data_IF_950466538106
#
_entry.id   IF_950466538106
#
_cell.length_a   1.000
_cell.length_b   1.000
_cell.length_c   1.000
_cell.angle_alpha   90.00
_cell.angle_beta   90.00
_cell.angle_gamma   90.00
#
_symmetry.space_group_name_H-M   'P 1'
#
loop_
_entity.id
_entity.type
_entity.pdbx_description
1 polymer ?
#
# COMPACT_ATOMS: atom_id res chain seq x y z
N UNK A 1 0.61 -8.71 51.78
CA UNK A 1 0.29 -7.70 50.96
C UNK A 1 1.21 -6.81 50.53
N UNK A 2 2.45 -6.26 50.53
CA UNK A 2 3.40 -5.56 50.15
C UNK A 2 4.01 -5.73 48.84
N UNK A 3 4.16 -7.59 48.35
CA UNK A 3 4.61 -8.77 47.51
C UNK A 3 3.75 -8.19 46.08
N UNK A 4 2.30 -8.28 45.91
CA UNK A 4 1.49 -7.72 44.97
C UNK A 4 1.58 -6.59 44.77
N UNK A 5 1.90 -5.64 45.95
CA UNK A 5 1.48 -4.06 45.28
C UNK A 5 3.27 -3.93 44.57
N UNK A 6 4.21 -4.60 44.85
CA UNK A 6 5.50 -4.37 44.27
C UNK A 6 5.33 -4.92 43.02
N UNK A 7 4.70 -6.01 42.35
CA UNK A 7 4.55 -6.92 41.23
C UNK A 7 3.51 -5.94 40.72
N UNK A 8 2.47 -5.41 40.98
CA UNK A 8 1.77 -4.61 40.34
C UNK A 8 2.59 -2.79 39.38
N UNK A 9 3.10 -2.82 40.74
CA UNK A 9 4.38 -1.47 39.92
C UNK A 9 5.29 -1.76 39.27
N UNK A 10 5.79 -3.30 38.81
CA UNK A 10 6.40 -3.36 38.09
C UNK A 10 5.66 -3.76 36.66
N UNK A 11 5.04 -4.45 36.63
CA UNK A 11 3.84 -4.88 35.67
C UNK A 11 3.78 -3.22 34.82
N UNK A 12 3.15 -1.62 35.66
CA UNK A 12 3.18 -0.47 35.01
C UNK A 12 4.27 0.04 34.51
N UNK A 13 5.30 -0.03 35.43
CA UNK A 13 6.49 0.54 34.63
C UNK A 13 7.02 -0.47 33.45
N UNK A 14 6.40 -1.17 33.13
CA UNK A 14 6.87 -2.18 31.59
C UNK A 14 6.09 -1.69 31.01
N UNK A 15 4.80 -1.56 31.18
CA UNK A 15 3.49 -1.48 30.20
C UNK A 15 3.78 -0.21 29.50
N UNK A 16 4.18 1.17 31.01
CA UNK A 16 4.42 2.74 29.83
C UNK A 16 5.79 2.32 29.12
N UNK A 17 6.85 1.90 29.47
CA UNK A 17 8.38 1.32 28.69
C UNK A 17 7.98 1.16 27.66
N UNK A 18 7.03 0.03 27.35
CA UNK A 18 6.34 -0.51 25.92
C UNK A 18 5.74 0.38 25.30
N UNK A 19 4.94 1.14 25.87
CA UNK A 19 4.06 2.30 25.44
C UNK A 19 5.30 3.42 24.31
N UNK A 20 6.02 3.53 25.64
CA UNK A 20 6.85 4.58 25.05
C UNK A 20 7.70 4.28 24.26
N UNK A 21 8.37 3.30 23.62
CA UNK A 21 9.04 2.69 22.77
C UNK A 21 8.44 2.15 21.69
N UNK A 22 6.62 1.92 21.58
CA UNK A 22 5.74 1.66 20.11
C UNK A 22 5.94 3.58 19.89
N UNK A 23 5.64 4.27 20.90
CA UNK A 23 5.09 6.14 20.27
C UNK A 23 6.48 6.51 19.50
N UNK A 24 7.72 6.23 20.22
CA UNK A 24 9.16 6.44 19.90
C UNK A 24 9.50 5.72 18.26
N UNK A 25 9.44 4.57 18.10
CA UNK A 25 9.31 4.04 17.08
C UNK A 25 8.46 4.49 15.59
N UNK A 26 7.51 4.83 15.77
CA UNK A 26 6.62 5.64 14.88
C UNK A 26 7.06 6.48 14.60
N UNK A 27 7.25 7.36 15.46
CA UNK A 27 7.53 8.97 15.05
C UNK A 27 8.66 8.56 14.23
N UNK A 28 9.84 7.80 14.41
CA UNK A 28 10.90 8.02 13.47
C UNK A 28 10.43 6.93 12.13
N UNK A 29 9.93 5.65 12.14
CA UNK A 29 9.25 5.43 11.15
C UNK A 29 8.80 6.47 10.01
N UNK A 30 7.88 7.35 10.64
CA UNK A 30 7.09 7.99 9.62
C UNK A 30 8.16 9.26 8.82
N UNK A 31 9.10 9.83 9.91
CA UNK A 31 10.07 10.62 9.42
C UNK A 31 10.99 10.57 8.31
N UNK A 32 11.24 9.13 8.91
CA UNK A 32 12.54 8.25 7.37
C UNK A 32 11.80 8.47 6.25
N UNK A 33 10.39 8.13 6.60
CA UNK A 33 9.22 7.73 5.23
C UNK A 33 9.43 9.12 3.97
N UNK A 34 9.04 10.09 5.32
CA UNK A 34 8.96 11.72 4.64
C UNK A 34 9.97 12.30 3.49
N UNK A 35 11.30 11.91 4.29
CA UNK A 35 12.54 12.43 3.83
C UNK A 35 12.89 11.87 3.07
N UNK A 36 12.88 9.91 2.81
CA UNK A 36 13.12 9.18 1.95
C UNK A 36 12.10 9.85 0.49
N UNK A 37 10.72 10.07 0.65
CA UNK A 37 10.47 10.70 -0.49
C UNK A 37 10.76 12.02 -1.03
N UNK A 38 11.17 12.94 0.01
CA UNK A 38 11.69 13.93 -0.45
C UNK A 38 13.07 14.02 -1.33
N UNK A 39 13.83 12.93 -0.52
CA UNK A 39 15.01 12.77 -1.52
C UNK A 39 15.16 12.17 -2.58
N UNK A 40 13.35 11.06 -2.92
CA UNK A 40 13.23 10.30 -4.39
C UNK A 40 11.77 11.10 -5.05
N UNK A 41 11.82 12.49 -4.80
CA UNK A 41 10.52 12.91 -5.52
C UNK A 41 10.10 13.05 -6.55
N UNK A 42 11.44 13.03 -7.44
CA UNK A 42 11.19 13.05 -8.91
C UNK A 42 10.87 11.05 -9.47
N UNK A 43 11.63 10.27 -8.74
CA UNK A 43 11.09 9.07 -8.55
C UNK A 43 9.37 8.31 -8.26
N UNK A 44 9.32 9.21 -7.30
CA UNK A 44 8.00 8.74 -7.07
C UNK A 44 7.03 10.09 -7.74
N UNK A 45 7.07 11.00 -8.17
CA UNK A 45 6.34 11.45 -9.22
C UNK A 45 6.27 10.62 -10.43
N UNK A 46 7.33 9.86 -11.16
CA UNK A 46 7.71 9.28 -11.96
C UNK A 46 6.51 8.21 -11.90
N UNK A 47 6.72 7.17 -10.69
CA UNK A 47 5.62 6.06 -10.14
C UNK A 47 4.58 6.38 -10.26
N UNK A 48 4.03 7.63 -9.87
CA UNK A 48 2.70 8.61 -9.63
C UNK A 48 1.98 8.37 -10.90
N UNK A 49 2.29 9.50 -11.82
CA UNK A 49 2.42 9.46 -13.01
C UNK A 49 2.11 8.12 -13.87
N UNK A 50 2.84 7.64 -14.10
CA UNK A 50 2.60 5.92 -14.88
C UNK A 50 1.46 4.98 -13.98
N UNK A 51 1.28 5.19 -13.04
CA UNK A 51 0.83 4.43 -11.97
C UNK A 51 -0.76 5.07 -12.67
N UNK A 52 -1.33 6.11 -12.65
CA UNK A 52 -2.61 7.38 -13.56
C UNK A 52 -2.77 6.76 -14.71
N UNK A 53 -1.45 6.56 -15.77
CA UNK A 53 -1.83 6.43 -16.90
C UNK A 53 -2.09 5.28 -17.24
N UNK A 54 -1.85 4.22 -16.51
CA UNK A 54 -2.23 2.56 -17.22
C UNK A 54 -3.63 2.58 -16.66
N UNK A 55 -3.83 3.07 -15.27
CA UNK A 55 -5.19 2.92 -14.76
C UNK A 55 -6.30 3.32 -15.34
N UNK A 56 -7.51 2.54 -15.82
CA UNK A 56 -8.36 2.82 -16.51
C UNK A 56 -9.71 3.70 -15.37
N UNK A 57 -10.22 4.72 -15.92
CA UNK A 57 -10.66 5.83 -14.97
C UNK A 57 -11.74 5.27 -14.09
N UNK A 58 -12.53 4.19 -14.56
CA UNK A 58 -13.44 3.37 -14.06
C UNK A 58 -12.62 2.42 -13.22
N UNK A 59 -11.83 2.12 -12.94
CA UNK A 59 -11.10 1.07 -12.02
C UNK A 59 -10.33 1.53 -11.12
N UNK A 60 -10.26 0.64 -9.68
CA UNK A 60 -9.55 1.09 -9.03
C UNK A 60 -8.73 -0.69 -8.76
N UNK A 61 -7.41 0.11 -8.55
CA UNK A 61 -6.31 -1.35 -8.67
C UNK A 61 -5.43 -1.11 -7.39
N UNK A 62 -5.20 -2.55 -6.36
CA UNK A 62 -4.28 -2.18 -5.23
C UNK A 62 -3.27 -3.38 -5.78
N UNK A 63 -2.41 -3.45 -5.74
CA UNK A 63 -1.35 -4.16 -6.34
C UNK A 63 -0.12 -4.13 -5.19
N UNK A 64 0.53 -5.94 -5.07
CA UNK A 64 1.31 -6.01 -3.97
C UNK A 64 2.32 -6.53 -4.61
N UNK A 65 3.41 -6.04 -4.91
CA UNK A 65 4.34 -7.12 -5.54
C UNK A 65 5.36 -7.91 -4.08
N UNK A 66 5.49 -9.37 -4.28
CA UNK A 66 6.31 -10.37 -3.63
C UNK A 66 7.72 -10.54 -4.33
N UNK A 67 7.80 -10.55 -5.43
CA UNK A 67 8.83 -10.42 -6.60
C UNK A 67 8.67 -9.95 -7.89
N UNK A 68 9.72 -10.37 -8.64
CA UNK A 68 9.10 -10.16 -10.87
C UNK A 68 7.72 -10.92 -11.33
N UNK A 69 7.24 -11.52 -10.69
CA UNK A 69 6.66 -12.41 -10.99
C UNK A 69 4.93 -13.27 -10.34
N UNK A 70 5.58 -12.70 -9.12
CA UNK A 70 4.23 -13.26 -7.98
C UNK A 70 3.86 -11.64 -7.50
N UNK A 71 2.77 -11.79 -7.52
CA UNK A 71 1.81 -10.37 -6.41
C UNK A 71 1.73 -11.48 -5.24
N UNK A 72 1.98 -9.96 -4.02
CA UNK A 72 1.32 -10.81 -2.92
C UNK A 72 -0.35 -10.44 -3.09
N UNK A 73 -0.43 -9.12 -3.28
CA UNK A 73 -1.74 -8.80 -3.62
C UNK A 73 -2.18 -8.31 -4.70
N UNK A 74 -2.95 -9.13 -5.49
CA UNK A 74 -3.76 -8.34 -6.45
C UNK A 74 -5.76 -8.22 -6.84
N UNK A 75 -5.90 -6.53 -6.70
CA UNK A 75 -7.81 -6.76 -6.66
C UNK A 75 -7.27 -5.28 -7.90
N UNK A 76 -8.47 -5.86 -8.34
CA UNK A 76 -9.44 -4.71 -9.41
C UNK A 76 -10.69 -4.35 -9.15
N UNK A 77 -11.36 -3.66 -9.05
CA UNK A 77 -12.65 -3.32 -8.36
C UNK A 77 -13.30 -2.27 -9.71
N UNK A 78 -14.61 -2.13 -10.23
CA UNK A 78 -15.42 -1.00 -10.55
C UNK A 78 -15.16 0.13 -9.81
N UNK A 79 -15.35 1.25 -10.43
CA UNK A 79 -15.54 2.40 -9.99
C UNK A 79 -16.75 3.05 -10.75
N UNK A 80 -17.56 3.89 -10.21
CA UNK A 80 -18.71 4.57 -10.76
C UNK A 80 -18.61 5.38 -9.68
N UNK A 81 -19.49 7.12 -11.01
CA UNK A 81 -19.89 7.88 -10.15
C UNK A 81 -21.13 7.83 -9.72
N UNK A 82 -20.98 8.60 -8.50
CA UNK A 82 -22.57 8.78 -7.74
C UNK A 82 -23.23 10.08 -7.25
N UNK A 83 -23.91 10.90 -7.80
CA UNK A 83 -23.85 11.95 -7.44
C UNK A 83 -24.89 12.11 -5.66
N UNK A 84 -24.07 12.90 -5.12
CA UNK A 84 -24.50 12.43 -3.09
C UNK A 84 -24.67 14.37 -2.86
N UNK A 85 -25.65 14.85 -2.80
CA UNK A 85 -25.52 16.34 -2.31
C UNK A 85 -24.89 17.20 -2.97
N UNK A 86 -24.98 17.33 -4.74
CA UNK A 86 -24.39 17.93 -5.36
C UNK A 86 -23.06 17.81 -5.80
N UNK A 87 -22.44 16.74 -5.25
CA UNK A 87 -20.83 16.25 -5.31
C UNK A 87 -20.80 15.21 -5.55
N UNK A 88 -19.92 15.05 -6.70
CA UNK A 88 -19.44 13.53 -7.35
C UNK A 88 -19.04 12.72 -6.50
N UNK A 89 -19.19 11.87 -5.96
CA UNK A 89 -18.92 10.66 -5.30
C UNK A 89 -18.14 9.63 -6.11
N UNK A 90 -16.79 9.30 -5.96
CA UNK A 90 -16.27 7.62 -6.31
C UNK A 90 -16.98 6.23 -5.68
N UNK A 91 -18.06 6.17 -5.84
CA UNK A 91 -18.25 4.49 -5.01
C UNK A 91 -17.71 3.68 -5.89
N UNK A 92 -17.09 2.47 -5.04
CA UNK A 92 -16.45 1.11 -5.63
C UNK A 92 -17.72 -0.12 -5.45
N UNK A 93 -17.76 -0.74 -6.34
CA UNK A 93 -18.62 -2.11 -6.58
C UNK A 93 -18.00 -3.37 -5.96
N UNK A 94 -18.19 -4.48 -5.88
CA UNK A 94 -17.54 -5.79 -5.21
C UNK A 94 -15.91 -5.80 -5.78
N UNK A 95 -14.90 -6.63 -5.87
CA UNK A 95 -14.04 -6.42 -6.39
C UNK A 95 -14.34 -7.49 -7.46
N UNK A 96 -14.06 -7.21 -8.85
CA UNK A 96 -13.78 -7.79 -10.22
C UNK A 96 -12.96 -9.12 -9.86
N UNK A 97 -11.63 -8.63 -9.02
CA UNK A 97 -10.83 -9.18 -8.96
C UNK A 97 -9.97 -9.16 -7.58
N UNK A 98 -9.53 -10.02 -7.21
CA UNK A 98 -9.44 -10.10 -5.83
C UNK A 98 -9.01 -11.50 -5.48
N UNK A 99 -7.41 -12.01 -5.50
CA UNK A 99 -6.67 -13.07 -5.24
C UNK A 99 -5.03 -12.61 -4.11
N UNK A 100 -4.93 -13.52 -3.73
CA UNK A 100 -3.52 -13.35 -3.02
C UNK A 100 -1.90 -14.44 -3.54
N UNK A 101 -1.24 -14.51 -3.58
CA UNK A 101 -0.25 -15.19 -4.20
C UNK A 101 -0.42 -15.18 -5.28
N UNK A 102 -0.90 -14.06 -6.66
CA UNK A 102 -1.17 -14.97 -7.65
C UNK A 102 0.46 -15.26 -8.39
N UNK A 103 0.55 -15.39 -9.55
CA UNK A 103 2.02 -15.63 -10.40
C UNK A 103 1.33 -14.44 -11.95
N UNK A 104 1.98 -13.93 -12.13
CA UNK A 104 1.19 -13.04 -13.28
C UNK A 104 1.16 -13.35 -14.45
N UNK A 105 1.81 -14.81 -14.57
CA UNK A 105 1.29 -15.69 -16.16
C UNK A 105 0.14 -16.25 -15.82
N UNK A 106 -0.56 -16.65 -14.78
CA UNK A 106 -1.48 -17.04 -14.67
C UNK A 106 -2.87 -15.73 -14.21
N UNK A 107 -2.92 -14.93 -13.97
CA UNK A 107 -3.41 -13.45 -14.40
C UNK A 107 -4.78 -13.87 -15.36
N UNK A 108 -5.71 -14.40 -15.27
CA UNK A 108 -7.11 -14.14 -16.09
C UNK A 108 -7.02 -13.52 -17.09
N UNK A 109 -6.80 -14.01 -18.39
CA UNK A 109 -6.92 -12.60 -19.48
C UNK A 109 -8.26 -12.18 -19.66
N UNK A 110 -9.61 -12.31 -19.42
CA UNK A 110 -10.24 -11.27 -18.71
C UNK A 110 -10.23 -10.14 -18.08
N UNK A 111 -9.19 -10.36 -16.82
CA UNK A 111 -8.71 -9.18 -15.87
C UNK A 111 -8.35 -8.35 -16.62
N UNK A 112 -6.95 -8.89 -17.20
CA UNK A 112 -5.85 -7.90 -18.09
C UNK A 112 -6.12 -7.09 -19.15
N UNK A 113 -7.98 -7.93 -19.82
CA UNK A 113 -8.42 -7.28 -20.76
C UNK A 113 -9.18 -6.08 -20.10
N UNK A 114 -9.26 -6.31 -18.96
CA UNK A 114 -10.98 -5.20 -18.46
C UNK A 114 -10.11 -4.14 -17.95
N UNK A 115 -8.35 -3.92 -17.42
CA UNK A 115 -7.72 -3.05 -17.08
C UNK A 115 -6.85 -2.33 -18.12
N UNK A 116 -6.89 -3.15 -19.63
CA UNK A 116 -5.68 -2.78 -20.57
C UNK A 116 -4.53 -3.09 -19.93
N UNK A 117 -4.16 -4.42 -19.24
CA UNK A 117 -2.81 -4.76 -18.88
C UNK A 117 -2.12 -5.69 -19.57
N UNK A 118 -0.69 -5.60 -19.84
CA UNK A 118 0.38 -6.47 -20.17
C UNK A 118 1.27 -6.68 -19.55
N UNK A 119 2.10 -8.05 -19.58
CA UNK A 119 2.97 -8.48 -18.72
C UNK A 119 4.09 -6.95 -18.30
N UNK A 120 3.92 -6.66 -19.74
CA UNK A 120 5.28 -5.31 -19.65
C UNK A 120 4.61 -4.26 -18.48
N UNK A 121 3.74 -4.00 -18.84
CA UNK A 121 2.81 -3.08 -17.72
C UNK A 121 3.34 -3.48 -15.66
N UNK A 122 3.16 -4.43 -15.55
CA UNK A 122 3.60 -5.20 -14.34
C UNK A 122 5.25 -5.24 -13.92
N UNK A 123 5.86 -5.49 -15.26
CA UNK A 123 7.53 -5.00 -15.57
C UNK A 123 7.48 -3.87 -14.74
N UNK A 124 7.57 -2.84 -15.74
CA UNK A 124 7.45 -1.36 -15.31
C UNK A 124 6.78 -0.83 -14.08
N UNK A 125 5.72 -1.19 -14.04
CA UNK A 125 5.24 -0.52 -12.67
C UNK A 125 6.30 -1.34 -11.40
N UNK A 126 6.82 -2.38 -11.76
CA UNK A 126 7.82 -2.73 -10.07
C UNK A 126 8.94 -1.93 -10.29
N UNK A 127 9.60 -2.04 -11.43
CA UNK A 127 10.44 -1.12 -11.98
C UNK A 127 10.53 0.42 -11.26
N UNK A 128 9.58 0.76 -11.41
CA UNK A 128 9.27 2.45 -10.63
C UNK A 128 8.90 2.03 -8.94
N UNK A 129 8.22 0.96 -8.83
CA UNK A 129 8.26 0.89 -7.28
C UNK A 129 9.46 0.70 -6.65
N UNK A 130 10.45 -0.33 -7.03
CA UNK A 130 11.74 -0.85 -6.25
C UNK A 130 12.77 0.61 -6.52
N UNK A 131 12.72 1.65 -7.58
CA UNK A 131 13.36 2.72 -7.81
C UNK A 131 13.08 3.70 -6.13
N UNK A 132 11.63 3.42 -5.67
CA UNK A 132 11.28 3.84 -4.76
C UNK A 132 11.48 3.09 -3.83
N UNK A 133 11.82 2.49 -3.22
CA UNK A 133 11.59 1.30 -2.04
C UNK A 133 10.31 0.95 -1.61
N UNK A 134 9.38 0.56 -2.70
CA UNK A 134 8.47 0.69 -2.06
C UNK A 134 7.87 -1.08 -3.46
N UNK A 135 6.79 -1.29 -2.94
CA UNK A 135 6.22 -2.96 -3.18
C UNK A 135 4.66 -2.81 -3.57
N UNK A 136 3.78 -1.56 -2.70
CA UNK A 136 2.69 -1.71 -3.36
C UNK A 136 2.05 -0.66 -3.47
N UNK A 137 1.01 -0.54 -4.42
CA UNK A 137 0.61 1.15 -4.83
C UNK A 137 -1.21 0.90 -4.81
N UNK A 138 -2.18 1.88 -4.61
CA UNK A 138 -3.52 1.46 -4.25
C UNK A 138 -3.71 3.33 -4.88
N UNK A 139 -4.53 3.73 -5.79
CA UNK A 139 -5.22 4.59 -6.27
C UNK A 139 -6.63 4.60 -5.59
N UNK A 140 -6.48 4.33 -4.43
CA UNK A 140 -7.41 4.87 -3.72
C UNK A 140 -7.55 6.46 -3.81
N UNK A 141 -8.80 6.93 -2.71
CA UNK A 141 -8.72 8.23 -2.18
C UNK A 141 -8.63 8.13 -0.73
N UNK A 142 -7.70 9.18 -0.03
CA UNK A 142 -6.17 9.22 -0.74
C UNK A 142 -5.43 7.64 -1.47
N UNK A 143 -4.34 8.40 -2.28
CA UNK A 143 -4.08 7.11 -3.20
C UNK A 143 -2.62 6.77 -1.97
N UNK A 144 -2.14 5.20 -1.87
CA UNK A 144 -1.62 4.93 -0.82
C UNK A 144 -0.37 4.28 -1.51
N UNK A 145 0.91 4.33 -1.22
CA UNK A 145 2.21 3.70 -1.69
C UNK A 145 2.12 2.87 0.04
N UNK A 146 2.87 1.75 -0.64
CA UNK A 146 3.44 0.81 0.26
C UNK A 146 5.30 1.04 0.79
N UNK A 147 5.85 0.96 0.94
CA UNK A 147 7.26 0.42 1.26
C UNK A 147 7.65 -0.69 1.23
N UNK A 148 8.43 -0.88 0.92
CA UNK A 148 9.43 -2.07 1.76
C UNK A 148 9.92 -2.40 3.04
N UNK A 149 9.54 -2.87 3.62
CA UNK A 149 9.86 -3.20 5.04
C UNK A 149 11.08 -4.30 5.08
N UNK A 150 12.40 -4.25 6.03
CA UNK A 150 13.31 -5.20 6.21
C UNK A 150 12.97 -6.03 7.00
N UNK A 151 11.76 -6.09 8.18
CA UNK A 151 11.39 -7.24 9.01
C UNK A 151 10.21 -7.26 8.86
N UNK A 152 9.37 -8.29 8.98
CA UNK A 152 7.80 -8.91 8.91
C UNK A 152 6.92 -8.01 8.74
N UNK A 153 6.30 -8.49 7.50
CA UNK A 153 5.04 -8.64 7.55
C UNK A 153 3.36 -7.30 7.14
N UNK A 154 4.01 -6.30 7.47
CA UNK A 154 3.52 -5.04 7.61
C UNK A 154 4.07 -3.71 6.47
N UNK A 155 3.39 -3.45 5.53
CA UNK A 155 4.06 -2.08 5.10
C UNK A 155 4.07 -0.94 5.42
N UNK A 156 4.56 0.17 5.53
CA UNK A 156 4.36 1.27 5.98
C UNK A 156 3.04 1.74 4.82
N UNK A 157 2.36 3.21 5.18
CA UNK A 157 1.79 3.62 3.78
C UNK A 157 1.80 4.79 3.72
N UNK A 158 2.60 5.38 2.99
CA UNK A 158 2.89 6.98 2.99
C UNK A 158 1.12 7.64 1.83
N UNK A 159 0.35 8.06 2.32
CA UNK A 159 -0.67 8.98 2.32
C UNK A 159 -0.09 10.10 1.26
N UNK A 160 -0.71 10.19 0.09
CA UNK A 160 -0.68 11.04 -0.58
C UNK A 160 -1.81 12.12 -1.00
#
# INVERSE_FOLDING_TARGET
MLRKQKENNMKYVLQYMLLACIILISNISCRNEQRHFQSHQTDFNELITYFHQIVPKDKKIQIEFENNNHLFLFQVTDIFQVKKNDTIVYSGSRPLYYEWNVNIDNIPDSILLAIHWDKQKFETLKEKLDKTDCISIYNGNPMKIGYKRVFTGMTSILYL
#
